data_IF_384625226343
#
_entry.id   IF_384625226343
#
_cell.length_a   1.000
_cell.length_b   1.000
_cell.length_c   1.000
_cell.angle_alpha   90.00
_cell.angle_beta   90.00
_cell.angle_gamma   90.00
#
_symmetry.space_group_name_H-M   'P 1'
#
loop_
_entity.id
_entity.type
_entity.pdbx_description
1 polymer ?
#
# COMPACT_ATOMS: atom_id res chain seq x y z
N UNK A 1 -72.25 2.20 -25.69
CA UNK A 1 -71.79 2.45 -24.70
C UNK A 1 -70.41 2.06 -24.04
N UNK A 2 -69.84 2.47 -23.21
CA UNK A 2 -68.21 2.83 -23.13
C UNK A 2 -68.44 1.87 -22.18
N UNK A 3 -67.44 0.74 -21.80
CA UNK A 3 -66.32 0.52 -20.98
C UNK A 3 -65.40 0.24 -21.16
N UNK A 4 -64.49 1.17 -20.47
CA UNK A 4 -63.03 1.14 -20.26
C UNK A 4 -62.81 0.65 -19.09
N UNK A 5 -61.74 -0.22 -18.43
CA UNK A 5 -61.20 -1.03 -17.26
C UNK A 5 -60.12 -1.92 -17.47
N UNK A 6 -59.35 -2.10 -16.74
CA UNK A 6 -58.07 -2.74 -16.96
C UNK A 6 -56.67 -2.56 -17.25
N UNK A 7 -56.03 -1.63 -16.34
CA UNK A 7 -55.30 -1.91 -15.37
C UNK A 7 -53.75 -2.43 -15.47
N UNK A 8 -52.85 -1.37 -15.20
CA UNK A 8 -51.18 -1.28 -15.66
C UNK A 8 -50.99 -2.46 -14.54
N UNK A 9 -49.84 -2.89 -15.48
CA UNK A 9 -48.63 -3.99 -14.67
C UNK A 9 -47.24 -3.70 -15.37
N UNK A 10 -46.72 -2.20 -15.37
CA UNK A 10 -45.16 -1.86 -15.24
C UNK A 10 -44.67 -2.94 -14.29
N UNK A 11 -43.56 -3.68 -15.05
CA UNK A 11 -42.74 -3.98 -14.17
C UNK A 11 -41.34 -3.45 -14.01
N UNK A 12 -41.49 -2.73 -13.27
CA UNK A 12 -40.37 -1.84 -12.47
C UNK A 12 -38.72 -3.31 -12.73
N UNK A 13 -38.38 -3.57 -12.76
CA UNK A 13 -37.13 -4.59 -12.35
C UNK A 13 -36.70 -3.36 -12.44
N UNK A 14 -36.48 -3.15 -10.57
CA UNK A 14 -35.31 -2.24 -9.94
C UNK A 14 -34.05 -3.95 -10.17
N UNK A 15 -33.14 -3.38 -10.73
CA UNK A 15 -32.09 -4.17 -10.81
C UNK A 15 -30.83 -3.30 -9.25
N UNK A 16 -31.27 -3.88 -8.46
CA UNK A 16 -30.45 -3.48 -7.21
C UNK A 16 -29.72 -3.98 -7.57
N UNK A 17 -28.33 -3.09 -8.29
CA UNK A 17 -26.95 -3.54 -8.01
C UNK A 17 -27.19 -3.18 -6.57
N UNK A 18 -26.92 -4.29 -5.54
CA UNK A 18 -25.95 -4.25 -4.54
C UNK A 18 -25.31 -3.86 -4.17
N UNK A 19 -24.88 -2.69 -4.26
CA UNK A 19 -22.90 -2.61 -3.81
C UNK A 19 -22.86 -3.36 -2.87
N UNK A 20 -22.07 -4.06 -3.15
CA UNK A 20 -21.64 -5.58 -2.20
C UNK A 20 -20.35 -4.40 -1.86
N UNK A 21 -20.94 -3.52 0.00
CA UNK A 21 -20.17 -2.91 -0.03
C UNK A 21 -19.27 -3.71 0.74
N UNK A 22 -17.45 -3.39 0.14
CA UNK A 22 -16.74 -4.26 1.20
C UNK A 22 -16.68 -4.09 2.39
N UNK A 23 -16.43 -5.34 3.06
CA UNK A 23 -16.50 -5.39 4.56
C UNK A 23 -15.05 -5.58 4.98
N UNK A 24 -13.82 -5.44 4.16
CA UNK A 24 -12.80 -5.02 4.66
C UNK A 24 -11.89 -5.44 3.82
N UNK A 25 -10.27 -4.44 4.35
CA UNK A 25 -9.00 -4.66 2.96
C UNK A 25 -8.72 -5.41 2.05
N UNK A 26 -9.20 -7.49 2.92
CA UNK A 26 -8.87 -8.32 2.08
C UNK A 26 -10.22 -8.75 1.20
N UNK A 27 -11.12 -8.07 0.89
CA UNK A 27 -12.32 -8.21 -0.05
C UNK A 27 -12.32 -8.13 -1.30
N UNK A 28 -11.24 -6.84 -1.96
CA UNK A 28 -10.81 -6.32 -2.97
C UNK A 28 -9.64 -6.88 -4.00
N UNK A 29 -9.71 -6.88 -5.01
CA UNK A 29 -8.52 -7.24 -6.12
C UNK A 29 -7.01 -6.94 -5.16
N UNK A 30 -7.29 -5.98 -4.80
CA UNK A 30 -5.67 -5.54 -3.88
C UNK A 30 -5.59 -4.78 -5.28
N UNK A 31 -3.95 -4.40 -5.47
CA UNK A 31 -3.28 -4.15 -6.31
C UNK A 31 -2.36 -4.50 -7.12
N UNK A 32 -1.47 -5.69 -6.99
CA UNK A 32 -0.59 -6.09 -6.77
C UNK A 32 -1.01 -7.13 -8.63
N UNK A 33 -0.40 -6.84 -9.35
CA UNK A 33 -1.02 -7.95 -10.64
C UNK A 33 -2.62 -7.44 -11.39
N UNK A 34 -2.66 -6.26 -10.83
CA UNK A 34 -4.18 -5.85 -11.52
C UNK A 34 -4.13 -4.49 -12.22
N UNK A 35 -4.73 -4.29 -13.09
CA UNK A 35 -5.00 -3.08 -13.55
C UNK A 35 -4.81 -1.68 -13.12
N UNK A 36 -4.31 -1.04 -13.35
CA UNK A 36 -4.18 0.86 -12.37
C UNK A 36 -5.69 0.61 -12.10
N UNK A 37 -6.57 1.07 -13.36
CA UNK A 37 -7.90 2.00 -12.37
C UNK A 37 -8.60 0.93 -11.44
N UNK A 38 -8.57 -0.39 -11.87
CA UNK A 38 -9.23 -1.39 -10.70
C UNK A 38 -8.81 -0.85 -9.22
N UNK A 39 -7.11 -1.23 -8.82
CA UNK A 39 -6.21 -0.86 -7.72
C UNK A 39 -7.36 0.61 -7.46
N UNK A 40 -7.36 1.77 -8.42
CA UNK A 40 -7.36 2.96 -8.15
C UNK A 40 -9.37 3.05 -7.04
N UNK A 41 -9.72 2.13 -8.02
CA UNK A 41 -10.90 2.33 -7.09
C UNK A 41 -11.30 1.47 -6.27
N UNK A 42 -10.70 0.59 -6.00
CA UNK A 42 -10.39 -0.65 -4.67
C UNK A 42 -9.86 0.47 -3.50
N UNK A 43 -8.76 1.43 -3.40
CA UNK A 43 -8.38 1.96 -2.81
C UNK A 43 -9.10 3.23 -2.75
N UNK A 44 -10.29 3.57 -3.12
CA UNK A 44 -11.22 4.52 -3.36
C UNK A 44 -12.27 4.36 -2.07
N UNK A 45 -12.41 3.11 -2.52
CA UNK A 45 -13.19 2.39 -2.04
C UNK A 45 -13.45 2.43 -0.65
N UNK A 46 -11.64 1.72 0.30
CA UNK A 46 -11.56 1.29 1.28
C UNK A 46 -10.48 2.23 2.08
N UNK A 47 -10.29 3.13 1.45
CA UNK A 47 -9.26 4.45 2.00
C UNK A 47 -9.82 5.98 1.23
N UNK A 48 -9.69 6.47 2.37
CA UNK A 48 -9.58 8.52 1.48
C UNK A 48 -8.28 8.62 0.84
N UNK A 49 -8.57 8.90 -0.66
CA UNK A 49 -7.61 8.88 -1.63
C UNK A 49 -7.52 10.85 -1.65
N UNK A 50 -6.67 11.34 -1.65
CA UNK A 50 -6.22 12.77 -2.10
C UNK A 50 -6.48 12.69 -3.81
N UNK A 51 -7.73 13.06 -4.25
CA UNK A 51 -7.90 13.33 -5.85
C UNK A 51 -6.85 13.96 -6.46
N UNK A 52 -6.82 14.95 -5.83
CA UNK A 52 -6.02 16.59 -6.26
C UNK A 52 -4.48 15.76 -6.75
N UNK A 53 -3.61 15.09 -5.99
CA UNK A 53 -2.46 14.66 -5.92
C UNK A 53 -2.37 13.19 -7.22
N UNK A 54 -3.13 12.68 -6.61
CA UNK A 54 -3.74 11.73 -7.59
C UNK A 54 -3.71 11.73 -9.00
N UNK A 55 -4.74 13.00 -9.56
CA UNK A 55 -5.02 13.70 -10.72
C UNK A 55 -3.39 13.83 -11.09
N UNK A 56 -2.82 14.48 -10.36
CA UNK A 56 -1.08 15.29 -10.99
C UNK A 56 -0.45 14.00 -10.90
N UNK A 57 -0.62 12.77 -10.23
CA UNK A 57 0.48 11.68 -10.55
C UNK A 57 0.03 10.67 -11.86
N UNK A 58 -1.14 10.99 -12.12
CA UNK A 58 -1.83 10.26 -13.37
C UNK A 58 -1.23 10.99 -14.94
N UNK A 59 -1.16 12.39 -14.45
CA UNK A 59 -1.42 13.22 -15.48
C UNK A 59 0.35 13.41 -16.21
N UNK A 60 1.23 13.03 -14.76
CA UNK A 60 2.82 13.10 -14.99
C UNK A 60 3.24 11.56 -16.00
N UNK A 61 2.50 10.29 -15.82
CA UNK A 61 2.35 9.38 -16.29
C UNK A 61 2.19 9.07 -17.68
N UNK A 62 1.59 10.15 -18.15
CA UNK A 62 1.05 10.22 -19.88
C UNK A 62 2.16 10.16 -20.67
N UNK A 63 3.41 9.78 -20.30
CA UNK A 63 4.68 9.73 -20.74
C UNK A 63 4.42 8.25 -22.35
N UNK A 64 5.03 9.16 -23.85
CA UNK A 64 5.54 8.41 -24.60
C UNK A 64 6.60 8.33 -24.89
N UNK A 65 7.05 6.83 -25.40
CA UNK A 65 8.76 6.70 -25.81
C UNK A 65 8.55 7.84 -27.08
N UNK A 66 9.45 7.81 -28.48
CA UNK A 66 9.79 8.62 -29.52
C UNK A 66 8.79 7.77 -30.43
N UNK A 67 8.90 6.69 -30.43
CA UNK A 67 8.00 5.72 -31.42
C UNK A 67 6.45 5.74 -31.33
N UNK A 68 5.87 6.53 -29.70
CA UNK A 68 4.35 6.68 -29.88
C UNK A 68 3.96 5.58 -28.82
N UNK A 69 4.83 4.59 -28.29
CA UNK A 69 4.49 3.10 -27.49
C UNK A 69 4.43 3.89 -26.13
N UNK A 70 3.78 3.66 -25.27
CA UNK A 70 3.22 3.99 -23.23
C UNK A 70 4.83 3.20 -23.13
N UNK A 71 5.21 3.91 -22.15
CA UNK A 71 6.10 3.83 -21.46
C UNK A 71 5.26 3.28 -20.07
N UNK A 72 6.13 2.34 -18.95
CA UNK A 72 5.53 2.57 -17.95
C UNK A 72 6.05 3.47 -17.28
N UNK A 73 5.31 3.18 -15.84
CA UNK A 73 5.65 4.48 -15.05
C UNK A 73 5.13 4.47 -13.59
N UNK A 74 5.36 5.41 -12.61
CA UNK A 74 5.03 5.15 -11.13
C UNK A 74 3.92 6.36 -11.17
N UNK A 75 2.67 5.84 -10.12
CA UNK A 75 1.65 6.76 -9.59
C UNK A 75 1.83 6.96 -8.41
N UNK A 76 2.11 7.51 -7.82
CA UNK A 76 2.00 7.98 -6.40
C UNK A 76 0.97 8.23 -6.10
N UNK A 77 0.06 7.40 -5.14
CA UNK A 77 -1.23 7.03 -3.97
C UNK A 77 -1.06 7.90 -3.06
N UNK A 78 -1.68 9.47 -2.26
CA UNK A 78 -1.59 9.45 -1.14
C UNK A 78 -3.02 9.43 -0.31
N UNK A 79 -3.07 8.80 0.34
CA UNK A 79 -4.80 8.19 1.06
C UNK A 79 -4.56 8.26 2.76
N UNK A 80 -5.15 8.08 3.25
CA UNK A 80 -5.54 7.93 4.92
C UNK A 80 -6.34 6.65 4.78
N UNK A 81 -5.99 5.94 5.88
CA UNK A 81 -6.76 4.60 6.54
C UNK A 81 -8.13 5.36 7.13
N UNK A 82 -9.37 4.71 7.21
CA UNK A 82 -10.20 4.41 7.85
C UNK A 82 -9.86 4.61 9.45
N UNK A 83 -10.57 5.55 10.35
CA UNK A 83 -9.34 5.24 11.58
C UNK A 83 -8.24 6.08 12.13
N UNK A 84 -7.92 6.45 11.43
CA UNK A 84 -6.17 7.32 10.97
C UNK A 84 -5.91 8.58 10.73
N UNK A 85 -5.53 9.42 11.46
CA UNK A 85 -5.57 11.09 10.78
C UNK A 85 -4.24 11.38 9.91
N UNK A 86 -3.22 9.93 10.35
CA UNK A 86 -2.20 10.01 9.52
C UNK A 86 -2.06 9.84 8.53
N UNK A 87 -1.36 10.53 7.31
CA UNK A 87 -1.83 9.68 5.75
C UNK A 87 -0.57 9.04 5.21
N UNK A 88 -1.29 7.89 4.40
CA UNK A 88 0.22 7.18 4.25
C UNK A 88 0.31 7.36 2.59
N UNK A 89 1.78 7.07 1.84
CA UNK A 89 1.83 6.97 0.46
C UNK A 89 2.18 5.53 -0.10
N UNK A 90 1.17 5.53 -0.77
CA UNK A 90 1.77 3.92 -1.93
C UNK A 90 2.15 4.34 -3.29
N UNK A 91 3.24 3.72 -3.54
CA UNK A 91 4.00 4.00 -5.09
C UNK A 91 3.66 2.28 -5.90
N UNK A 92 3.09 2.67 -6.65
CA UNK A 92 2.44 2.02 -7.96
C UNK A 92 3.07 1.50 -9.18
N UNK A 93 3.79 0.65 -9.49
CA UNK A 93 4.58 0.70 -10.55
C UNK A 93 4.08 0.07 -11.84
N UNK A 94 3.74 0.94 -12.67
CA UNK A 94 2.94 0.48 -13.65
C UNK A 94 3.87 -0.04 -14.81
N UNK A 95 2.81 -1.09 -15.46
CA UNK A 95 3.45 -1.52 -17.33
C UNK A 95 2.83 -0.74 -18.10
N UNK A 96 3.73 -0.79 -19.18
CA UNK A 96 2.86 0.02 -20.46
C UNK A 96 1.83 -0.48 -20.74
N UNK A 97 1.13 -1.63 -20.16
CA UNK A 97 -0.31 -2.12 -20.47
C UNK A 97 -1.37 -2.05 -18.90
N UNK A 98 -0.50 -0.84 -18.48
CA UNK A 98 -1.74 -0.26 -18.01
C UNK A 98 -2.30 -1.32 -16.41
N UNK A 99 -1.42 -2.29 -15.84
CA UNK A 99 -1.13 -3.47 -15.17
C UNK A 99 0.25 -2.83 -13.89
N UNK A 100 -0.45 -3.31 -12.60
CA UNK A 100 0.67 -2.87 -11.57
C UNK A 100 1.83 -4.14 -11.36
N UNK A 101 2.66 -3.81 -11.68
CA UNK A 101 3.64 -4.94 -11.42
C UNK A 101 4.29 -4.99 -10.11
N UNK A 102 4.72 -3.80 -9.33
CA UNK A 102 5.02 -3.96 -8.17
C UNK A 102 4.51 -2.72 -7.16
N UNK A 103 4.04 -2.77 -6.12
CA UNK A 103 3.59 -2.20 -5.08
C UNK A 103 4.05 -1.72 -4.31
N UNK A 104 4.42 -0.25 -3.44
CA UNK A 104 5.27 -0.12 -2.52
C UNK A 104 4.18 0.76 -1.60
N UNK A 105 4.18 0.67 -0.16
CA UNK A 105 3.73 1.68 0.59
C UNK A 105 4.83 2.34 2.34
N UNK A 106 4.51 2.94 2.26
CA UNK A 106 4.62 3.22 3.55
C UNK A 106 4.08 3.09 4.97
N UNK A 107 4.74 2.40 6.24
CA UNK A 107 3.70 2.24 7.33
C UNK A 107 3.41 3.49 8.04
N UNK A 108 2.57 3.43 9.14
CA UNK A 108 2.74 4.80 10.03
C UNK A 108 3.88 4.46 10.85
N UNK A 109 4.26 3.42 11.63
CA UNK A 109 5.46 3.36 12.46
C UNK A 109 5.83 2.01 11.89
N UNK A 110 7.28 2.00 12.69
CA UNK A 110 8.28 0.94 12.58
C UNK A 110 7.82 0.03 13.24
N UNK A 111 7.91 -1.17 12.63
CA UNK A 111 7.41 -2.90 13.07
C UNK A 111 8.95 -3.47 13.07
N UNK A 112 9.65 -3.60 13.05
CA UNK A 112 10.83 -4.23 13.43
C UNK A 112 11.16 -4.64 14.76
N UNK A 113 10.89 -3.84 15.73
CA UNK A 113 10.58 -3.75 17.02
C UNK A 113 9.39 -4.42 17.41
N UNK A 114 8.31 -4.12 16.97
CA UNK A 114 7.00 -4.43 16.88
C UNK A 114 6.96 -6.25 17.81
N UNK A 115 6.06 -6.37 19.05
CA UNK A 115 6.01 -7.67 19.25
C UNK A 115 4.34 -8.10 19.70
N UNK A 116 3.35 -6.73 20.07
CA UNK A 116 2.17 -7.49 20.13
C UNK A 116 1.21 -6.72 18.88
N UNK A 117 0.08 -7.35 19.03
CA UNK A 117 -0.76 -6.88 17.54
C UNK A 117 -1.14 -5.30 17.91
N UNK A 118 -1.01 -4.88 19.13
CA UNK A 118 -1.29 -3.39 19.18
C UNK A 118 -0.16 -2.68 18.28
N UNK A 119 1.02 -3.26 18.32
CA UNK A 119 1.87 -2.17 18.28
C UNK A 119 1.87 -2.34 16.45
N UNK A 120 1.66 -3.41 15.86
CA UNK A 120 1.45 -3.75 14.81
C UNK A 120 0.04 -3.17 14.00
N UNK A 121 -0.88 -3.06 14.77
CA UNK A 121 -2.03 -2.14 14.43
C UNK A 121 -1.96 -0.72 14.39
N UNK A 122 -1.21 -0.33 15.09
CA UNK A 122 -0.82 1.00 15.14
C UNK A 122 0.33 1.63 13.89
N UNK A 123 1.02 0.85 13.35
CA UNK A 123 1.34 0.85 12.05
C UNK A 123 0.81 0.91 11.15
N UNK A 124 -0.39 0.12 11.11
CA UNK A 124 -1.32 0.24 9.93
C UNK A 124 -0.81 -1.08 9.36
N UNK A 125 0.15 -2.00 9.34
CA UNK A 125 0.74 -2.87 8.90
C UNK A 125 -0.46 -3.74 7.86
N UNK A 126 -1.31 -4.49 8.68
CA UNK A 126 -2.50 -5.09 8.01
C UNK A 126 -3.56 -4.31 7.35
N UNK A 127 -3.87 -3.33 7.64
CA UNK A 127 -4.77 -2.22 6.51
C UNK A 127 -4.04 -1.66 5.04
N UNK A 128 -2.90 -1.41 5.12
CA UNK A 128 -2.11 -1.28 3.91
C UNK A 128 -1.71 -2.63 3.42
N UNK A 129 -1.15 -4.08 4.16
CA UNK A 129 -0.23 -4.92 3.71
C UNK A 129 -2.03 -5.85 2.27
N UNK A 130 -3.07 -5.34 3.27
CA UNK A 130 -3.93 -6.32 3.00
C UNK A 130 -4.74 -5.46 1.60
N UNK A 131 -4.77 -4.10 1.77
CA UNK A 131 -5.10 -3.37 0.68
C UNK A 131 -4.23 -3.58 -0.69
N UNK A 132 -3.36 -3.93 -0.69
CA UNK A 132 -2.44 -3.72 -1.68
C UNK A 132 -2.22 -5.54 -2.36
N UNK A 133 -2.38 -6.38 -1.48
CA UNK A 133 -2.68 -7.58 -1.56
C UNK A 133 -4.21 -8.57 -2.41
N UNK A 134 -5.32 -7.93 -1.87
CA UNK A 134 -6.80 -7.68 -1.35
C UNK A 134 -6.61 -9.61 -1.28
N UNK A 135 -8.11 -9.77 -1.97
CA UNK A 135 -8.58 -11.48 -2.03
C UNK A 135 -7.17 -12.56 -1.92
N UNK A 136 -5.82 -12.29 -2.81
CA UNK A 136 -4.57 -13.56 -2.72
C UNK A 136 -4.60 -13.95 -1.38
N UNK A 137 -4.45 -13.56 -0.43
CA UNK A 137 -4.86 -13.62 0.80
C UNK A 137 -6.00 -14.24 1.16
N UNK A 138 -7.03 -14.58 1.21
CA UNK A 138 -8.46 -14.79 1.12
C UNK A 138 -8.79 -15.72 2.27
N UNK A 139 -7.80 -16.57 3.19
CA UNK A 139 -7.81 -17.21 4.06
C UNK A 139 -7.07 -16.72 5.15
N UNK A 140 -6.47 -15.65 5.00
CA UNK A 140 -5.62 -15.39 6.06
C UNK A 140 -5.98 -14.54 6.63
N UNK A 141 -5.89 -14.81 8.33
CA UNK A 141 -6.12 -13.65 9.34
C UNK A 141 -5.45 -12.39 9.41
N UNK A 142 -5.84 -11.29 9.93
CA UNK A 142 -4.72 -10.57 10.73
C UNK A 142 -3.67 -10.99 11.33
N UNK A 143 -4.36 -11.79 12.58
CA UNK A 143 -2.43 -12.55 12.93
C UNK A 143 -1.76 -13.40 12.16
N UNK A 144 -1.88 -13.82 11.06
CA UNK A 144 -1.37 -14.94 10.04
C UNK A 144 -0.29 -13.97 9.60
N UNK A 145 -0.83 -12.97 9.28
CA UNK A 145 -0.05 -11.54 8.89
C UNK A 145 1.27 -11.23 9.37
N UNK A 146 0.97 -11.33 10.95
CA UNK A 146 1.40 -10.36 12.07
C UNK A 146 2.66 -11.98 12.08
N UNK A 147 2.39 -12.98 12.14
CA UNK A 147 3.42 -14.01 12.58
C UNK A 147 4.14 -14.50 11.27
N UNK A 148 3.72 -13.94 9.86
CA UNK A 148 4.17 -14.18 8.77
C UNK A 148 5.65 -13.04 8.81
N UNK A 149 5.14 -12.07 9.16
CA UNK A 149 6.28 -10.35 9.43
C UNK A 149 7.03 -11.50 11.05
N UNK A 150 6.53 -11.72 11.79
CA UNK A 150 7.43 -11.73 12.98
C UNK A 150 8.38 -13.11 12.53
N UNK A 151 8.35 -14.16 11.92
CA UNK A 151 8.61 -15.50 11.94
C UNK A 151 9.31 -15.71 10.86
N UNK A 152 8.95 -14.95 9.70
CA UNK A 152 9.53 -14.79 8.11
C UNK A 152 10.43 -13.95 7.75
N UNK A 153 9.85 -12.61 7.96
CA UNK A 153 10.60 -11.27 7.51
C UNK A 153 11.27 -10.88 8.55
N UNK A 154 11.18 -10.73 9.55
CA UNK A 154 12.68 -10.24 10.77
C UNK A 154 13.38 -11.13 10.52
N UNK A 155 13.73 -12.59 10.76
CA UNK A 155 15.14 -12.99 10.62
C UNK A 155 15.98 -13.15 9.35
N UNK A 156 15.38 -12.76 8.22
CA UNK A 156 16.15 -12.02 6.76
C UNK A 156 16.49 -10.44 7.04
N UNK A 157 15.85 -9.68 7.79
CA UNK A 157 16.63 -8.08 8.01
C UNK A 157 17.79 -8.20 8.31
N UNK A 158 18.27 -7.48 7.42
CA UNK A 158 20.03 -7.43 7.00
C UNK A 158 20.20 -5.62 7.03
N UNK A 159 20.79 -5.54 8.22
CA UNK A 159 21.43 -4.01 8.28
C UNK A 159 22.56 -3.27 7.49
N UNK A 160 22.42 -1.77 6.66
CA UNK A 160 23.28 -1.46 5.94
C UNK A 160 23.62 -0.42 6.63
N UNK A 161 24.99 0.08 7.47
CA UNK A 161 25.08 1.22 7.75
C UNK A 161 25.89 1.86 6.94
N UNK A 162 25.52 3.39 7.19
CA UNK A 162 26.27 4.35 6.03
C UNK A 162 26.49 5.38 6.65
N UNK A 163 28.01 5.76 6.65
CA UNK A 163 28.18 7.15 7.33
C UNK A 163 28.29 8.16 6.26
N UNK A 164 27.14 8.91 5.62
CA UNK A 164 27.38 9.73 4.48
C UNK A 164 27.89 10.98 4.85
N UNK A 165 28.56 11.59 6.06
CA UNK A 165 29.25 12.35 6.66
C UNK A 165 29.64 12.39 7.49
N UNK A 166 30.67 12.86 8.23
CA UNK A 166 31.53 12.06 9.34
C UNK A 166 32.06 13.55 10.10
N UNK A 167 32.16 13.16 11.16
CA UNK A 167 32.18 14.05 12.32
C UNK A 167 31.25 14.14 13.18
N UNK A 168 31.44 15.29 14.32
CA UNK A 168 30.14 15.55 15.24
C UNK A 168 28.91 16.31 14.86
N UNK A 169 29.04 16.33 13.14
CA UNK A 169 27.25 16.87 12.86
C UNK A 169 27.64 15.94 11.97
N UNK A 170 28.74 14.53 11.40
CA UNK A 170 27.97 13.76 10.33
C UNK A 170 26.08 13.07 10.08
N UNK A 171 26.28 12.86 8.89
CA UNK A 171 25.06 12.39 8.72
C UNK A 171 25.07 10.59 8.64
N UNK A 172 24.49 10.02 9.28
CA UNK A 172 24.57 8.55 9.59
C UNK A 172 23.15 7.88 9.01
N UNK A 173 23.23 7.33 8.32
CA UNK A 173 22.07 6.44 7.51
C UNK A 173 22.02 4.55 8.14
N UNK A 174 21.43 4.04 8.57
CA UNK A 174 21.09 2.58 8.60
C UNK A 174 19.73 2.37 8.08
N UNK A 175 20.13 1.14 7.22
CA UNK A 175 18.66 0.82 6.22
C UNK A 175 19.22 -1.04 6.53
N UNK A 176 17.65 -0.68 7.56
CA UNK A 176 16.89 -2.59 7.53
C UNK A 176 16.34 -3.28 6.66
N UNK A 177 16.57 -4.07 5.48
CA UNK A 177 15.86 -4.75 4.88
C UNK A 177 15.67 -5.73 4.52
N UNK A 178 14.56 -6.23 3.99
CA UNK A 178 14.44 -7.55 3.55
C UNK A 178 13.01 -7.75 2.44
N UNK A 179 13.59 -8.61 1.76
CA UNK A 179 13.33 -9.18 0.25
C UNK A 179 13.17 -9.90 -0.25
N UNK A 180 12.10 -10.51 -0.93
CA UNK A 180 11.58 -11.76 -2.06
C UNK A 180 11.54 -12.60 -1.06
N UNK A 181 10.41 -12.61 0.66
CA UNK A 181 10.01 -13.06 1.29
C UNK A 181 8.45 -13.77 0.51
N UNK A 182 8.39 -15.00 0.20
CA UNK A 182 7.04 -15.24 0.21
C UNK A 182 5.85 -15.15 0.70
N UNK A 183 4.96 -14.01 0.06
CA UNK A 183 3.74 -14.38 0.93
C UNK A 183 2.20 -14.52 -0.65
N UNK A 184 1.69 -15.28 0.03
CA UNK A 184 0.38 -15.97 -0.94
C UNK A 184 0.68 -15.30 -2.51
N UNK A 185 2.09 -15.95 -2.82
CA UNK A 185 2.41 -16.09 -4.54
C UNK A 185 2.90 -15.14 -5.10
N UNK A 186 3.31 -13.43 -3.89
CA UNK A 186 4.03 -12.84 -4.37
C UNK A 186 5.23 -12.70 -3.47
N UNK A 187 6.90 -11.68 -4.01
CA UNK A 187 7.60 -11.59 -3.04
C UNK A 187 7.21 -10.27 -1.93
N UNK A 188 7.35 -10.38 -1.27
CA UNK A 188 7.04 -9.62 0.09
C UNK A 188 8.43 -8.74 -0.02
N UNK A 189 8.29 -7.35 0.17
CA UNK A 189 9.83 -6.63 0.74
C UNK A 189 9.38 -5.88 2.06
N UNK A 190 10.59 -5.74 3.16
CA UNK A 190 10.41 -4.87 4.00
C UNK A 190 11.90 -3.44 4.16
N UNK A 191 11.23 -2.54 4.18
CA UNK A 191 12.61 -1.70 4.53
C UNK A 191 12.33 -0.34 5.47
N UNK A 192 13.29 -0.08 6.39
CA UNK A 192 13.83 0.78 7.13
C UNK A 192 14.55 1.44 7.15
N UNK A 193 14.32 2.74 6.81
CA UNK A 193 15.24 3.78 7.06
C UNK A 193 15.38 4.58 8.22
N UNK A 194 16.67 4.44 8.98
CA UNK A 194 17.19 5.39 9.77
C UNK A 194 17.88 6.42 9.80
N UNK A 195 17.66 7.62 9.66
CA UNK A 195 18.42 8.85 10.08
C UNK A 195 19.18 9.65 10.54
N UNK A 196 20.26 10.07 10.55
CA UNK A 196 20.66 11.18 11.84
C UNK A 196 21.50 11.58 11.92
N UNK A 197 21.59 13.05 12.73
CA UNK A 197 23.09 14.00 12.26
C UNK A 197 23.35 13.81 14.02
N UNK A 198 24.92 13.45 13.89
CA UNK A 198 25.87 13.14 15.06
C UNK A 198 26.87 12.96 14.94
N UNK A 199 27.26 12.20 15.80
CA UNK A 199 28.58 11.65 15.43
C UNK A 199 28.55 10.18 15.33
N UNK A 200 29.33 9.87 14.94
CA UNK A 200 29.29 8.08 14.99
C UNK A 200 29.30 7.05 15.40
N UNK A 201 29.41 6.92 16.76
CA UNK A 201 29.25 6.59 18.52
C UNK A 201 28.09 7.05 18.57
N UNK A 202 26.81 8.02 18.31
CA UNK A 202 25.85 7.91 19.06
C UNK A 202 24.69 7.21 18.85
N UNK A 203 24.33 6.63 19.27
CA UNK A 203 22.58 6.14 19.05
C UNK A 203 21.68 7.00 18.42
N UNK A 204 21.26 7.05 17.23
CA UNK A 204 19.95 7.59 16.76
C UNK A 204 19.47 8.47 18.16
N UNK A 205 19.33 9.54 18.22
CA UNK A 205 19.00 10.30 19.33
C UNK A 205 17.19 10.76 19.04
N UNK A 206 16.86 11.60 19.56
CA UNK A 206 15.63 12.29 19.78
C UNK A 206 15.40 12.80 18.03
N UNK A 207 16.19 13.07 17.17
CA UNK A 207 15.90 13.62 15.93
C UNK A 207 16.31 12.83 15.12
N UNK A 208 16.08 11.77 15.13
CA UNK A 208 16.29 10.59 13.93
C UNK A 208 14.84 10.66 13.32
N UNK A 209 15.09 10.78 11.87
CA UNK A 209 13.74 10.58 10.96
C UNK A 209 14.16 8.98 10.65
N UNK A 210 12.51 8.55 10.93
CA UNK A 210 12.54 7.05 10.75
C UNK A 210 11.77 6.87 9.47
N UNK A 211 11.81 5.93 8.65
CA UNK A 211 10.79 5.62 7.25
C UNK A 211 10.48 3.60 7.47
N UNK A 212 9.69 3.76 7.26
CA UNK A 212 9.29 2.11 7.09
C UNK A 212 8.39 1.80 5.79
N UNK A 213 8.54 1.18 5.07
CA UNK A 213 7.80 0.52 3.59
C UNK A 213 7.58 -0.67 3.83
N UNK A 214 6.59 -1.30 3.32
CA UNK A 214 6.40 -2.48 2.27
C UNK A 214 6.40 -2.59 0.82
N UNK A 215 6.77 -3.77 0.55
CA UNK A 215 6.98 -3.68 -1.27
C UNK A 215 6.08 -5.04 -1.48
N UNK A 216 5.69 -5.42 -2.66
CA UNK A 216 5.32 -6.60 -2.97
C UNK A 216 5.59 -6.55 -4.77
N UNK A 217 5.66 -7.22 -5.03
CA UNK A 217 5.93 -7.95 -6.75
C UNK A 217 5.49 -9.11 -6.88
#
# INVERSE_FOLDING_TARGET
MRRWRGVVLALAVIAAAGVVRAAGPADGPGCVQVALNDCLQWLRATATVDESFLANALQRRQVVDVNGKRIGGIVTVYARLPGHVEPFVILLHVTPDDRIERAESNLLSNIVSARTEDVYDRSAFYDIAWRLLGRRCGASTKLDLYRFFENSVKPQIKQDRQDVANGLFGLHRVVSHAAAVPLCGVAFAYTNLTEWRGGASSTPGANATNFSSIGLR
#
